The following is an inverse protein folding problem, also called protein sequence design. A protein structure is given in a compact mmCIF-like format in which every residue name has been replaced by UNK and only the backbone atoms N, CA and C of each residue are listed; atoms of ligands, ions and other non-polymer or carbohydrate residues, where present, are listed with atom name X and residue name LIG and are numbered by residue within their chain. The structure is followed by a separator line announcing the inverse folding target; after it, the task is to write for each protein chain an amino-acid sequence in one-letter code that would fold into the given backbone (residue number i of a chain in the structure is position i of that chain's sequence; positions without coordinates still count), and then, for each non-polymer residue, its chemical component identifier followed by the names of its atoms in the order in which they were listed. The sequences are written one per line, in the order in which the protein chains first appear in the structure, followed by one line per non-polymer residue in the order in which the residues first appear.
data_IF_827176455474
#
_entry.id   IF_827176455474
#
_cell.length_a   1.000
_cell.length_b   1.000
_cell.length_c   1.000
_cell.angle_alpha   90.00
_cell.angle_beta   90.00
_cell.angle_gamma   90.00
#
_symmetry.space_group_name_H-M   'P 1'
#
loop_
_entity.id
_entity.type
_entity.pdbx_description
1 polymer ?
#
# COMPACT_ATOMS: atom_id res chain seq x y z
N UNK A 1 41.86 32.53 28.31
CA UNK A 1 41.48 31.92 27.77
C UNK A 1 39.99 31.94 27.98
N UNK A 2 38.82 32.17 26.48
CA UNK A 2 37.33 32.14 26.94
C UNK A 2 36.87 30.67 26.46
N UNK A 3 37.07 29.76 27.85
CA UNK A 3 36.47 28.39 28.06
C UNK A 3 35.03 28.05 26.55
N UNK A 4 34.84 27.45 25.84
CA UNK A 4 34.17 26.98 24.76
C UNK A 4 32.86 25.89 25.59
N UNK A 5 31.32 27.16 25.81
CA UNK A 5 30.59 27.04 27.11
C UNK A 5 29.22 25.53 26.19
N UNK A 6 30.17 24.49 25.29
CA UNK A 6 29.31 23.54 25.21
C UNK A 6 29.77 22.58 24.79
N UNK A 7 31.09 22.17 25.70
CA UNK A 7 32.05 21.13 26.00
C UNK A 7 31.56 19.71 26.31
N UNK A 8 30.21 20.10 27.32
CA UNK A 8 29.38 18.76 27.36
C UNK A 8 27.69 18.65 26.73
N UNK A 9 27.47 19.50 25.58
CA UNK A 9 26.57 19.11 24.47
C UNK A 9 26.86 17.82 23.47
N UNK A 10 26.15 17.10 23.55
CA UNK A 10 26.15 16.13 23.23
C UNK A 10 25.15 16.40 21.77
N UNK A 11 25.61 16.10 20.59
CA UNK A 11 24.89 16.47 18.95
C UNK A 11 23.77 15.74 19.20
N UNK A 12 23.57 14.40 19.71
CA UNK A 12 22.34 13.53 19.92
C UNK A 12 20.90 13.94 20.93
N UNK A 13 21.51 14.73 21.13
CA UNK A 13 20.31 15.54 22.09
C UNK A 13 19.31 16.47 21.57
N UNK A 14 19.91 17.29 20.27
CA UNK A 14 19.49 17.97 19.37
C UNK A 14 17.97 17.76 18.64
N UNK A 15 16.89 17.24 19.60
CA UNK A 15 16.01 17.04 18.64
C UNK A 15 15.99 18.12 17.61
N UNK A 16 16.42 18.23 16.49
CA UNK A 16 16.26 19.25 15.60
C UNK A 16 14.98 19.05 14.81
N UNK A 17 13.75 19.75 15.31
CA UNK A 17 12.73 19.68 14.91
C UNK A 17 12.92 19.81 12.99
N UNK A 18 13.32 19.03 12.20
CA UNK A 18 13.62 19.19 11.10
C UNK A 18 13.04 19.98 10.52
N UNK A 19 13.39 21.11 9.55
CA UNK A 19 13.07 22.03 8.53
C UNK A 19 11.70 21.70 8.26
N UNK A 20 10.51 22.26 8.15
CA UNK A 20 9.82 21.28 7.55
C UNK A 20 9.35 21.58 6.07
N UNK A 21 9.78 20.03 5.53
CA UNK A 21 9.84 19.97 4.61
C UNK A 21 8.22 19.84 3.68
N UNK A 22 8.29 20.91 2.96
CA UNK A 22 7.11 21.12 2.38
C UNK A 22 6.75 20.24 1.26
N UNK A 23 5.54 19.44 2.19
CA UNK A 23 4.69 18.00 1.33
C UNK A 23 3.63 18.92 0.65
N UNK A 24 3.28 18.14 -0.54
CA UNK A 24 2.35 18.44 -1.36
C UNK A 24 1.42 16.36 -1.61
N UNK A 25 0.68 16.98 -0.88
CA UNK A 25 -0.70 15.92 -0.81
C UNK A 25 -1.77 16.20 -1.94
N UNK A 26 -1.55 15.02 -2.75
CA UNK A 26 -2.44 15.06 -4.36
C UNK A 26 -3.50 13.97 -3.69
N UNK A 27 -4.83 14.00 -3.59
CA UNK A 27 -5.90 12.92 -3.09
C UNK A 27 -7.05 12.82 -4.40
N UNK A 28 -7.47 11.93 -4.76
CA UNK A 28 -8.33 11.51 -6.17
C UNK A 28 -9.26 10.71 -5.75
N UNK A 29 -10.15 10.23 -5.50
CA UNK A 29 -11.85 9.25 -5.59
C UNK A 29 -12.58 9.61 -6.90
N UNK A 30 -12.89 8.52 -7.30
CA UNK A 30 -13.52 7.97 -8.30
C UNK A 30 -14.73 6.58 -7.73
N UNK A 31 -15.35 6.23 -8.83
CA UNK A 31 -16.85 4.99 -8.07
C UNK A 31 -15.48 3.83 -7.90
N UNK A 32 -14.70 3.54 -8.84
CA UNK A 32 -14.10 2.58 -8.58
C UNK A 32 -12.49 2.74 -8.38
N UNK A 33 -11.89 3.86 -8.27
CA UNK A 33 -10.55 4.06 -7.43
C UNK A 33 -10.28 5.10 -6.86
N UNK A 34 -9.26 5.22 -6.00
CA UNK A 34 -8.56 5.89 -5.13
C UNK A 34 -7.57 6.41 -5.36
N UNK A 35 -6.71 7.25 -5.55
CA UNK A 35 -5.45 7.66 -5.10
C UNK A 35 -4.77 8.58 -4.21
N UNK A 36 -4.05 8.19 -3.59
CA UNK A 36 -2.99 9.26 -2.43
C UNK A 36 -1.97 8.82 -3.18
N UNK A 37 -1.18 10.62 -3.27
CA UNK A 37 0.33 10.78 -3.48
C UNK A 37 1.04 12.10 -2.87
N UNK A 38 1.93 11.71 -1.93
CA UNK A 38 3.13 12.96 -1.21
C UNK A 38 4.01 13.03 -2.18
N UNK A 39 4.34 14.45 -2.19
CA UNK A 39 5.34 14.56 -3.19
C UNK A 39 6.07 16.09 -2.02
N UNK A 40 7.71 16.20 -2.13
CA UNK A 40 8.23 17.25 -1.48
C UNK A 40 8.18 18.40 -2.72
N UNK A 41 9.17 19.49 -1.68
CA UNK A 41 8.53 20.43 -2.30
C UNK A 41 9.40 21.07 -3.78
N UNK A 42 10.40 19.76 -4.29
CA UNK A 42 10.36 19.66 -5.42
C UNK A 42 10.05 18.84 -6.89
N UNK A 43 8.47 18.37 -6.31
CA UNK A 43 7.71 17.47 -6.92
C UNK A 43 8.24 15.94 -7.04
N UNK A 44 9.29 15.42 -6.23
CA UNK A 44 9.88 14.22 -5.69
C UNK A 44 8.91 13.49 -5.09
N UNK A 45 8.21 12.01 -5.63
CA UNK A 45 7.61 11.19 -5.10
C UNK A 45 8.22 10.78 -3.89
N UNK A 46 7.19 10.90 -2.65
CA UNK A 46 8.10 10.44 -1.40
C UNK A 46 7.08 9.20 -1.32
N UNK A 47 5.88 9.10 -1.48
CA UNK A 47 4.69 8.08 -1.46
C UNK A 47 3.70 7.99 -2.01
N UNK A 48 3.20 7.03 -2.57
CA UNK A 48 1.76 6.96 -3.06
C UNK A 48 0.84 5.78 -2.69
N UNK A 49 -0.43 5.49 -3.06
CA UNK A 49 -1.02 4.13 -2.49
C UNK A 49 -2.25 4.51 -4.30
N UNK A 50 -2.50 3.70 -4.60
CA UNK A 50 -3.63 3.78 -5.72
C UNK A 50 -4.63 2.00 -5.29
N UNK A 51 -5.83 2.85 -4.90
CA UNK A 51 -6.68 1.44 -4.61
C UNK A 51 -7.39 1.34 -5.80
N UNK A 52 -7.49 0.15 -6.19
CA UNK A 52 -8.59 -0.11 -7.33
C UNK A 52 -9.82 -0.78 -6.56
N UNK A 53 -11.29 -0.74 -6.90
CA UNK A 53 -12.26 -1.93 -7.03
C UNK A 53 -12.96 -2.16 -7.90
N UNK A 54 -13.39 -3.57 -7.74
CA UNK A 54 -13.98 -4.07 -8.26
C UNK A 54 -13.25 -4.62 -10.54
N UNK A 55 -12.28 -4.62 -9.72
CA UNK A 55 -11.21 -4.76 -11.41
C UNK A 55 -11.08 -5.83 -11.95
N UNK A 56 -10.90 -6.41 -12.94
CA UNK A 56 -10.63 -7.59 -13.71
C UNK A 56 -9.56 -8.08 -13.01
N UNK A 57 -9.57 -9.62 -12.34
CA UNK A 57 -8.80 -10.45 -11.83
C UNK A 57 -7.58 -10.90 -12.96
N UNK A 58 -6.22 -11.08 -12.57
CA UNK A 58 -5.57 -11.83 -13.63
C UNK A 58 -5.95 -13.54 -13.48
N UNK A 59 -5.67 -14.20 -14.82
CA UNK A 59 -6.42 -15.24 -14.95
C UNK A 59 -5.54 -16.54 -14.48
N UNK A 60 -4.02 -15.68 -13.63
CA UNK A 60 -3.84 -16.51 -12.61
C UNK A 60 -4.72 -16.73 -11.25
N UNK A 61 -4.91 -15.98 -10.86
CA UNK A 61 -5.75 -15.52 -9.49
C UNK A 61 -6.85 -16.55 -9.71
N UNK A 62 -7.78 -15.92 -11.01
CA UNK A 62 -9.18 -16.21 -11.44
C UNK A 62 -8.61 -18.13 -11.30
N UNK A 63 -7.99 -18.83 -11.99
CA UNK A 63 -7.74 -20.06 -11.76
C UNK A 63 -7.40 -20.60 -10.47
N UNK A 64 -6.47 -19.75 -9.22
CA UNK A 64 -6.78 -20.11 -8.17
C UNK A 64 -7.55 -20.36 -7.30
N UNK A 65 -8.77 -19.51 -7.77
CA UNK A 65 -10.07 -19.02 -6.87
C UNK A 65 -11.09 -20.20 -6.90
N UNK A 66 -10.98 -20.81 -8.75
CA UNK A 66 -11.69 -21.85 -9.14
C UNK A 66 -11.16 -23.05 -8.89
N UNK A 67 -10.10 -23.50 -8.16
CA UNK A 67 -9.27 -24.92 -7.60
C UNK A 67 -9.22 -25.05 -6.51
N UNK A 68 -8.88 -25.96 -6.24
CA UNK A 68 -8.55 -26.55 -4.63
C UNK A 68 -9.25 -26.40 -3.40
N UNK A 69 -9.01 -25.69 -2.74
CA UNK A 69 -9.06 -24.72 -1.82
C UNK A 69 -10.38 -24.27 -1.58
N UNK A 70 -10.61 -22.99 -2.73
CA UNK A 70 -11.61 -22.49 -3.00
C UNK A 70 -12.95 -22.88 -3.45
N UNK A 71 -12.75 -23.92 -4.23
CA UNK A 71 -13.77 -24.55 -4.95
C UNK A 71 -15.08 -24.04 -4.76
N UNK A 72 -15.44 -24.28 -3.20
CA UNK A 72 -16.84 -24.14 -2.98
C UNK A 72 -17.15 -22.81 -2.57
N UNK A 73 -15.80 -21.77 -2.67
CA UNK A 73 -16.14 -20.05 -2.07
C UNK A 73 -16.85 -19.24 -3.68
N UNK A 74 -17.31 -18.88 -2.91
CA UNK A 74 -17.39 -17.37 -3.91
C UNK A 74 -16.84 -15.79 -3.97
N UNK A 75 -16.34 -15.59 -4.82
CA UNK A 75 -16.33 -14.23 -5.00
C UNK A 75 -16.68 -13.29 -4.71
N UNK A 76 -16.67 -12.54 -3.72
CA UNK A 76 -17.91 -11.19 -3.62
C UNK A 76 -17.45 -10.01 -3.45
N UNK A 77 -16.04 -9.72 -3.85
CA UNK A 77 -15.57 -8.41 -3.83
C UNK A 77 -14.25 -8.72 -4.13
N UNK A 78 -13.50 -7.52 -4.73
CA UNK A 78 -12.09 -7.61 -5.42
C UNK A 78 -11.32 -6.03 -5.02
N UNK A 79 -10.24 -6.22 -5.20
CA UNK A 79 -9.64 -4.62 -4.48
C UNK A 79 -8.04 -5.18 -5.61
N UNK A 80 -7.30 -3.94 -5.80
CA UNK A 80 -6.05 -3.80 -6.19
C UNK A 80 -5.11 -2.28 -5.28
N UNK A 81 -4.39 -3.14 -4.73
CA UNK A 81 -3.51 -2.13 -4.23
C UNK A 81 -2.40 -1.83 -4.89
N UNK A 82 -1.89 -0.36 -5.71
CA UNK A 82 -0.42 -0.36 -6.22
C UNK A 82 0.28 0.99 -5.17
N UNK A 83 1.30 0.43 -4.90
CA UNK A 83 2.62 1.67 -4.28
C UNK A 83 3.29 2.11 -5.31
N UNK A 84 3.32 3.25 -4.97
CA UNK A 84 4.68 4.30 -5.50
C UNK A 84 4.37 4.61 -6.95
N UNK A 85 3.33 3.84 -7.70
CA UNK A 85 2.94 3.46 -8.44
C UNK A 85 3.70 2.48 -9.65
N UNK A 86 4.50 1.53 -8.77
CA UNK A 86 5.39 0.54 -9.72
C UNK A 86 4.32 -0.44 -9.30
N UNK A 87 4.24 -1.08 -10.99
CA UNK A 87 3.49 -2.36 -11.01
C UNK A 87 3.98 -3.62 -10.10
N UNK A 88 5.21 -3.51 -9.66
CA UNK A 88 6.10 -4.46 -8.90
C UNK A 88 5.33 -4.19 -7.65
N UNK A 89 4.79 -3.41 -6.82
CA UNK A 89 4.31 -3.48 -5.87
C UNK A 89 2.29 -3.93 -5.67
N UNK A 90 2.22 -4.26 -6.89
CA UNK A 90 0.65 -4.60 -6.94
C UNK A 90 0.13 -5.53 -6.51
N UNK A 91 -0.51 -5.44 -5.21
CA UNK A 91 -1.45 -6.54 -4.75
C UNK A 91 -2.68 -6.79 -4.83
N UNK A 92 -3.84 -7.61 -4.99
CA UNK A 92 -4.67 -8.27 -5.16
C UNK A 92 -5.67 -8.42 -4.17
N UNK A 93 -6.02 -8.05 -3.44
CA UNK A 93 -7.05 -8.57 -2.58
C UNK A 93 -8.72 -9.19 -3.11
N UNK A 94 -8.22 -10.29 -2.37
CA UNK A 94 -9.64 -10.74 -2.90
C UNK A 94 -10.69 -11.37 -1.74
N UNK A 95 -12.07 -10.74 -1.30
CA UNK A 95 -12.85 -11.17 -0.14
C UNK A 95 -13.82 -12.48 -1.16
N UNK A 96 -13.82 -13.74 -0.54
CA UNK A 96 -14.33 -14.99 -0.73
C UNK A 96 -15.34 -14.94 0.49
N UNK A 97 -17.00 -15.54 0.55
CA UNK A 97 -17.51 -16.17 0.95
C UNK A 97 -17.94 -17.58 0.80
N UNK A 98 -18.13 -18.38 2.05
CA UNK A 98 -18.74 -19.59 1.94
C UNK A 98 -20.11 -19.93 3.06
N UNK A 99 -20.80 -19.87 2.96
CA UNK A 99 -22.15 -19.92 4.05
C UNK A 99 -21.75 -18.16 4.51
N UNK A 100 -21.75 -18.34 5.95
CA UNK A 100 -21.78 -17.44 6.57
C UNK A 100 -20.07 -17.00 7.02
N UNK A 101 -19.28 -17.95 6.52
CA UNK A 101 -17.97 -17.49 6.84
C UNK A 101 -17.40 -16.45 5.67
N UNK A 102 -16.25 -15.65 6.04
CA UNK A 102 -15.94 -14.62 4.83
C UNK A 102 -14.31 -14.57 5.53
N UNK A 103 -13.86 -14.68 4.10
CA UNK A 103 -12.10 -14.74 3.76
C UNK A 103 -11.27 -14.08 3.17
N UNK A 104 -10.27 -13.41 3.43
CA UNK A 104 -9.42 -12.29 2.26
C UNK A 104 -8.43 -12.87 2.01
N UNK A 105 -8.27 -12.71 0.69
CA UNK A 105 -6.77 -13.45 0.71
C UNK A 105 -6.39 -12.49 -0.61
N UNK A 106 -5.13 -12.25 -0.20
CA UNK A 106 -3.88 -11.45 -1.00
C UNK A 106 -2.77 -12.14 -2.01
N UNK A 107 -2.83 -11.41 -2.86
CA UNK A 107 -2.05 -12.62 -4.37
C UNK A 107 -1.31 -11.33 -5.08
N UNK A 108 0.12 -11.36 -5.74
CA UNK A 108 0.27 -11.09 -6.20
C UNK A 108 -0.37 -11.15 -7.81
N UNK A 109 0.27 -10.08 -8.86
CA UNK A 109 0.19 -10.93 -10.25
C UNK A 109 -0.07 -12.21 -11.02
N UNK A 110 0.81 -12.97 -10.10
CA UNK A 110 1.18 -14.33 -10.16
C UNK A 110 0.44 -15.40 -9.88
N UNK A 111 -0.85 -14.93 -9.17
CA UNK A 111 -1.88 -15.49 -8.12
C UNK A 111 -1.03 -16.29 -7.06
N UNK A 112 0.42 -16.06 -6.61
CA UNK A 112 0.90 -16.41 -5.50
C UNK A 112 0.31 -15.60 -4.33
N UNK A 113 0.21 -16.23 -3.18
CA UNK A 113 -0.68 -16.07 -2.18
C UNK A 113 0.59 -15.34 -1.67
N UNK A 114 0.35 -13.88 -0.65
CA UNK A 114 0.91 -12.79 -0.39
C UNK A 114 0.23 -12.77 1.49
N UNK A 115 1.32 -12.34 2.29
CA UNK A 115 0.60 -12.12 3.58
C UNK A 115 0.49 -10.35 3.14
N UNK A 116 -0.71 -9.88 4.22
CA UNK A 116 -0.22 -8.59 3.99
C UNK A 116 0.29 -7.85 4.60
N UNK A 117 1.82 -8.05 4.45
CA UNK A 117 2.56 -7.30 5.19
C UNK A 117 2.70 -5.75 4.79
N UNK A 118 2.18 -4.71 5.18
CA UNK A 118 2.67 -3.47 5.21
C UNK A 118 3.93 -3.22 4.67
#
# INVERSE_FOLDING_TARGET
MKENPFRTSSLNDLQINTYGYQKFVVEGTSKNEEVYAVYDQNGLLIEAKVTQINIALPGKIARTLVTGEFRDWTMIGNELEVYNFDKHTMLYKVVLQNGEEIRIEYFDRNGNRKNRIS
#
